data_IF_041545097228
#
_entry.id   IF_041545097228
#
_cell.length_a   1.000
_cell.length_b   1.000
_cell.length_c   1.000
_cell.angle_alpha   90.00
_cell.angle_beta   90.00
_cell.angle_gamma   90.00
#
_symmetry.space_group_name_H-M   'P 1'
#
loop_
_entity.id
_entity.type
_entity.pdbx_description
1 polymer ?
#
# COMPACT_ATOMS: atom_id res chain seq x y z
N UNK A 1 -20.63 39.20 34.48
CA UNK A 1 -20.79 37.68 33.25
C UNK A 1 -19.91 38.13 31.67
N UNK A 2 -18.54 37.47 32.17
CA UNK A 2 -17.96 37.34 31.33
C UNK A 2 -18.59 36.54 29.93
N UNK A 3 -18.61 37.73 28.81
CA UNK A 3 -18.94 36.74 27.77
C UNK A 3 -17.78 36.15 26.69
N UNK A 4 -17.57 35.11 26.63
CA UNK A 4 -16.97 34.04 26.26
C UNK A 4 -16.99 34.33 24.59
N UNK A 5 -16.68 35.40 24.15
CA UNK A 5 -16.25 35.74 22.27
C UNK A 5 -15.87 34.30 22.10
N UNK A 6 -16.29 33.59 21.58
CA UNK A 6 -15.52 32.23 20.74
C UNK A 6 -15.33 33.25 19.15
N UNK A 7 -14.38 33.95 19.29
CA UNK A 7 -14.39 34.81 17.89
C UNK A 7 -14.56 33.47 16.87
N UNK A 8 -15.59 33.25 15.94
CA UNK A 8 -16.26 32.18 14.42
C UNK A 8 -15.35 32.61 13.69
N UNK A 9 -14.65 34.04 13.37
CA UNK A 9 -13.64 33.87 12.15
C UNK A 9 -12.38 33.35 11.81
N UNK A 10 -12.08 32.88 13.25
CA UNK A 10 -10.75 31.61 13.98
C UNK A 10 -11.29 30.75 13.31
N UNK A 11 -12.44 30.03 13.73
CA UNK A 11 -12.92 28.80 13.01
C UNK A 11 -13.19 28.75 11.83
N UNK A 12 -13.83 29.76 11.28
CA UNK A 12 -14.09 29.91 9.50
C UNK A 12 -13.09 29.67 8.44
N UNK A 13 -12.16 30.64 8.72
CA UNK A 13 -10.75 30.30 8.26
C UNK A 13 -9.81 29.01 8.41
N UNK A 14 -9.60 28.48 9.74
CA UNK A 14 -9.28 27.03 9.89
C UNK A 14 -10.34 26.11 9.37
N UNK A 15 -11.60 25.85 9.01
CA UNK A 15 -12.48 25.38 8.11
C UNK A 15 -12.50 24.90 6.98
N UNK A 16 -12.36 26.53 6.39
CA UNK A 16 -12.42 27.01 4.78
C UNK A 16 -10.65 26.18 4.65
N UNK A 17 -9.86 26.25 5.14
CA UNK A 17 -8.22 25.62 5.02
C UNK A 17 -8.27 24.23 4.48
N UNK A 18 -9.04 23.40 5.53
CA UNK A 18 -8.95 21.91 5.38
C UNK A 18 -10.25 21.63 4.30
N UNK A 19 -11.14 22.69 4.21
CA UNK A 19 -11.86 21.82 2.90
C UNK A 19 -11.25 22.12 1.46
N UNK A 20 -10.40 22.80 1.76
CA UNK A 20 -9.56 23.15 0.57
C UNK A 20 -8.42 22.63 0.03
N UNK A 21 -7.63 22.06 1.36
CA UNK A 21 -6.81 20.70 1.33
C UNK A 21 -7.28 19.82 0.92
N UNK A 22 -8.86 19.38 1.60
CA UNK A 22 -9.33 17.77 1.33
C UNK A 22 -9.60 18.29 -0.49
N UNK A 23 -9.93 19.14 -0.88
CA UNK A 23 -10.51 19.24 -2.59
C UNK A 23 -9.16 19.31 -2.70
N UNK A 24 -8.09 19.38 -2.82
CA UNK A 24 -6.79 19.55 -3.80
C UNK A 24 -6.87 17.99 -2.80
N UNK A 25 -6.93 17.30 -2.53
CA UNK A 25 -6.18 15.56 -2.25
C UNK A 25 -7.28 14.68 -3.10
N UNK A 26 -8.79 15.71 -2.98
CA UNK A 26 -9.28 14.51 -4.28
C UNK A 26 -9.57 14.56 -5.63
N UNK A 27 -8.68 16.15 -6.00
CA UNK A 27 -8.68 16.17 -6.93
C UNK A 27 -7.45 15.22 -7.64
N UNK A 28 -6.55 15.56 -7.26
CA UNK A 28 -5.26 14.65 -7.21
C UNK A 28 -5.31 13.08 -7.18
N UNK A 29 -6.52 12.54 -6.20
CA UNK A 29 -6.26 11.40 -6.26
C UNK A 29 -7.48 10.78 -7.64
N UNK A 30 -8.09 11.77 -8.08
CA UNK A 30 -8.98 11.77 -9.43
C UNK A 30 -8.22 11.83 -10.58
N UNK A 31 -7.02 12.85 -10.37
CA UNK A 31 -5.57 13.00 -11.34
C UNK A 31 -6.16 13.62 -12.90
N UNK A 32 -7.29 14.67 -12.77
CA UNK A 32 -8.31 15.14 -13.84
C UNK A 32 -9.02 14.29 -14.26
N UNK A 33 -9.52 12.75 -14.09
CA UNK A 33 -10.52 11.96 -14.31
C UNK A 33 -11.95 12.83 -13.97
N UNK A 34 -12.43 13.49 -15.30
CA UNK A 34 -13.66 14.33 -14.90
C UNK A 34 -14.55 13.45 -15.23
N UNK A 35 -15.43 13.54 -14.21
CA UNK A 35 -16.30 12.48 -13.84
C UNK A 35 -17.69 12.61 -13.16
N UNK A 36 -19.05 12.56 -13.75
CA UNK A 36 -19.92 12.54 -12.34
C UNK A 36 -20.70 11.26 -11.79
N UNK A 37 -19.84 10.47 -11.98
CA UNK A 37 -20.08 9.08 -11.30
C UNK A 37 -20.38 9.26 -10.16
N UNK A 38 -21.09 9.55 -9.21
CA UNK A 38 -21.20 9.09 -7.92
C UNK A 38 -20.34 7.60 -6.59
N UNK A 39 -20.60 6.78 -7.43
CA UNK A 39 -19.48 5.91 -7.02
C UNK A 39 -18.08 5.61 -6.82
N UNK A 40 -17.78 6.12 -7.73
CA UNK A 40 -16.25 6.46 -8.27
C UNK A 40 -16.01 7.90 -7.36
N UNK A 41 -16.77 8.75 -6.95
CA UNK A 41 -16.68 10.08 -6.31
C UNK A 41 -16.44 9.37 -4.58
N UNK A 42 -17.35 8.51 -4.46
CA UNK A 42 -17.50 8.36 -3.09
C UNK A 42 -16.01 7.15 -2.52
N UNK A 43 -15.78 6.65 -3.71
CA UNK A 43 -14.51 5.58 -3.76
C UNK A 43 -13.51 6.46 -3.50
N UNK A 44 -13.43 7.75 -4.19
CA UNK A 44 -12.19 8.30 -4.13
C UNK A 44 -12.32 9.23 -2.88
N UNK A 45 -13.13 9.44 -1.92
CA UNK A 45 -12.91 10.38 -0.32
C UNK A 45 -13.26 9.26 0.07
N UNK A 46 -13.47 7.59 0.15
CA UNK A 46 -12.58 6.79 1.02
C UNK A 46 -11.64 6.56 1.18
N UNK A 47 -10.77 6.81 -0.08
CA UNK A 47 -9.43 6.04 -0.22
C UNK A 47 -8.63 7.17 0.48
N UNK A 48 -9.05 8.82 0.13
CA UNK A 48 -8.60 9.87 0.84
C UNK A 48 -8.53 9.60 2.14
N UNK A 49 -10.01 9.17 2.91
CA UNK A 49 -10.00 9.32 3.99
C UNK A 49 -8.74 7.98 5.24
N UNK A 50 -9.05 7.01 4.49
CA UNK A 50 -8.14 6.10 4.83
C UNK A 50 -6.38 6.24 4.69
N UNK A 51 -6.40 6.54 3.27
CA UNK A 51 -4.98 6.96 3.48
C UNK A 51 -4.38 7.56 4.18
N UNK A 52 -4.79 8.93 4.77
CA UNK A 52 -4.71 9.78 5.70
C UNK A 52 -4.79 9.10 7.10
N UNK A 53 -5.56 8.64 7.47
CA UNK A 53 -5.85 8.11 8.34
C UNK A 53 -5.30 7.26 8.91
N UNK A 54 -4.73 6.09 8.15
CA UNK A 54 -4.43 4.43 8.65
C UNK A 54 -2.92 4.40 7.90
N UNK A 55 -2.33 3.40 8.69
CA UNK A 55 -1.35 2.95 7.95
C UNK A 55 -1.64 1.18 7.90
N UNK A 56 -2.71 0.74 7.96
CA UNK A 56 -3.21 -0.23 8.17
C UNK A 56 -3.20 -0.77 6.34
N UNK A 57 -3.15 -2.58 6.06
CA UNK A 57 -3.29 -2.41 4.83
C UNK A 57 -4.54 -1.96 3.81
N UNK A 58 -4.17 -1.97 2.43
CA UNK A 58 -5.06 -1.21 1.74
C UNK A 58 -5.77 -2.96 0.73
N UNK A 59 -7.25 -2.54 0.55
CA UNK A 59 -7.25 -4.14 -0.07
C UNK A 59 -8.33 -3.27 -1.49
N UNK A 60 -7.76 -3.64 -3.03
CA UNK A 60 -8.38 -2.66 -4.05
C UNK A 60 -9.35 -3.95 -4.71
N UNK A 61 -10.18 -3.84 -4.97
CA UNK A 61 -11.27 -4.46 -5.42
C UNK A 61 -11.73 -4.05 -6.65
N UNK A 62 -12.08 -4.65 -7.79
CA UNK A 62 -12.00 -4.38 -9.32
C UNK A 62 -11.87 -5.29 -10.19
N UNK A 63 -12.35 -5.38 -11.64
CA UNK A 63 -12.09 -6.46 -12.41
C UNK A 63 -10.50 -5.76 -12.78
N UNK A 64 -9.73 -6.67 -13.76
CA UNK A 64 -8.22 -6.51 -14.44
C UNK A 64 -8.65 -5.36 -15.30
N UNK A 65 -7.73 -4.55 -15.92
CA UNK A 65 -8.24 -2.99 -16.60
C UNK A 65 -8.60 -1.80 -15.81
N UNK A 66 -9.09 -1.77 -14.28
CA UNK A 66 -10.05 -0.90 -13.75
C UNK A 66 -9.03 0.43 -12.78
N UNK A 67 -7.41 0.22 -13.39
CA UNK A 67 -6.68 1.19 -13.30
C UNK A 67 -6.04 0.98 -11.57
N UNK A 68 -6.22 0.18 -11.17
CA UNK A 68 -6.44 -0.23 -9.75
C UNK A 68 -4.72 0.32 -9.08
N UNK A 69 -3.79 -0.31 -10.07
CA UNK A 69 -2.22 0.08 -10.19
C UNK A 69 -1.91 1.31 -9.91
N UNK A 70 -2.70 2.41 -10.92
CA UNK A 70 -2.15 3.90 -10.95
C UNK A 70 -2.98 4.19 -9.39
N UNK A 71 -4.18 3.83 -9.37
CA UNK A 71 -4.66 4.16 -7.51
C UNK A 71 -3.86 4.08 -6.84
N UNK A 72 -3.04 2.90 -6.68
CA UNK A 72 -2.14 2.29 -5.77
C UNK A 72 -0.93 3.49 -5.48
N UNK A 73 -0.45 3.83 -6.51
CA UNK A 73 0.59 4.71 -6.91
C UNK A 73 0.47 5.93 -6.54
N UNK A 74 -0.83 6.72 -6.85
CA UNK A 74 -1.25 8.08 -6.36
C UNK A 74 -1.25 7.83 -4.93
N UNK A 75 -2.42 6.82 -4.01
CA UNK A 75 -2.01 6.70 -2.38
C UNK A 75 -0.48 6.63 -2.01
N UNK A 76 0.36 6.01 -2.36
CA UNK A 76 1.79 6.23 -2.23
C UNK A 76 2.00 7.42 -2.22
N UNK A 77 2.15 8.44 -3.36
CA UNK A 77 2.74 9.65 -3.46
C UNK A 77 1.81 10.80 -2.58
N UNK A 78 0.49 10.37 -2.32
CA UNK A 78 -0.07 11.03 -1.40
C UNK A 78 0.48 11.07 -0.06
N UNK A 79 0.77 9.64 0.21
CA UNK A 79 1.62 9.19 1.44
C UNK A 79 3.00 9.91 1.99
N UNK A 80 3.50 9.69 0.62
CA UNK A 80 5.06 10.32 0.98
C UNK A 80 4.76 12.14 0.81
N UNK A 81 4.25 12.65 0.35
CA UNK A 81 3.61 14.21 0.19
C UNK A 81 3.40 14.53 1.43
N UNK A 82 3.15 13.92 2.76
CA UNK A 82 1.86 14.03 3.93
C UNK A 82 3.47 13.14 4.97
N UNK A 83 4.90 13.10 4.57
CA UNK A 83 5.98 12.43 5.15
C UNK A 83 5.53 11.25 5.96
N UNK A 84 4.86 10.28 5.24
CA UNK A 84 4.02 9.38 6.04
C UNK A 84 5.09 7.95 5.96
N UNK A 85 5.51 7.82 4.72
CA UNK A 85 6.55 7.37 3.63
C UNK A 85 7.73 7.93 3.51
N UNK A 86 8.67 7.38 3.64
CA UNK A 86 10.13 7.51 3.30
C UNK A 86 11.32 6.51 2.50
N UNK A 87 10.26 5.16 2.59
CA UNK A 87 10.88 3.97 1.40
C UNK A 87 10.07 4.53 0.10
N UNK A 88 10.73 3.65 -0.97
CA UNK A 88 10.24 3.45 -2.43
C UNK A 88 8.97 2.78 -2.25
N UNK A 89 7.99 2.97 -3.36
CA UNK A 89 7.25 2.32 -4.24
C UNK A 89 7.51 1.35 -4.76
N UNK A 90 7.48 0.00 -4.20
CA UNK A 90 7.53 -1.76 -5.18
C UNK A 90 6.49 -2.02 -5.52
N UNK A 91 6.51 -2.56 -7.09
CA UNK A 91 5.22 -3.00 -7.47
C UNK A 91 5.58 -4.70 -7.82
N UNK A 92 4.58 -5.24 -7.52
CA UNK A 92 4.87 -6.56 -8.46
C UNK A 92 3.37 -7.13 -8.98
N UNK A 93 3.86 -7.85 -9.61
CA UNK A 93 2.50 -8.82 -10.39
C UNK A 93 2.76 -9.30 -10.17
N UNK A 94 1.51 -10.62 -9.14
CA UNK A 94 1.56 -11.64 -8.81
C UNK A 94 1.49 -12.93 -9.54
N UNK A 95 1.07 -12.61 -10.60
CA UNK A 95 0.25 -13.81 -11.49
C UNK A 95 1.74 -14.23 -12.54
N UNK A 96 3.11 -13.60 -12.31
CA UNK A 96 4.25 -13.67 -12.55
C UNK A 96 4.68 -14.91 -12.23
N UNK A 97 4.34 -14.84 -10.79
CA UNK A 97 5.24 -15.70 -9.51
C UNK A 97 4.81 -16.63 -9.49
N UNK A 98 5.45 -17.84 -9.22
CA UNK A 98 5.05 -19.35 -9.02
C UNK A 98 5.69 -20.22 -8.12
N UNK A 99 5.99 -20.89 -6.60
CA UNK A 99 6.58 -21.47 -5.95
C UNK A 99 7.63 -21.03 -5.15
N UNK A 100 8.66 -21.59 -5.33
CA UNK A 100 9.85 -20.84 -4.75
C UNK A 100 10.19 -20.05 -5.60
N UNK A 101 10.40 -19.24 -6.72
CA UNK A 101 10.72 -18.07 -7.20
C UNK A 101 9.61 -16.79 -6.49
N UNK A 102 8.31 -17.04 -5.85
CA UNK A 102 7.47 -16.01 -5.60
C UNK A 102 7.92 -15.70 -4.39
N UNK A 103 8.21 -16.68 -3.25
CA UNK A 103 8.49 -16.75 -1.96
C UNK A 103 10.44 -16.04 -1.88
N UNK A 104 11.07 -16.58 -2.50
CA UNK A 104 12.53 -16.06 -2.98
C UNK A 104 12.20 -14.31 -3.00
N UNK A 105 11.32 -13.95 -3.73
CA UNK A 105 11.26 -12.76 -4.76
C UNK A 105 10.71 -12.03 -3.49
N UNK A 106 9.49 -12.21 -2.82
CA UNK A 106 8.70 -11.41 -1.70
C UNK A 106 9.63 -11.11 -0.32
N UNK A 107 10.00 -12.40 -0.03
CA UNK A 107 11.00 -12.51 1.33
C UNK A 107 12.05 -12.38 1.31
N UNK A 108 12.78 -12.20 -0.14
CA UNK A 108 14.07 -12.80 -0.01
C UNK A 108 14.89 -14.62 0.13
N UNK A 109 16.16 -14.34 0.08
CA UNK A 109 16.61 -15.79 0.36
C UNK A 109 18.15 -16.04 0.91
N UNK A 110 18.61 -16.49 1.34
CA UNK A 110 19.68 -17.16 1.49
C UNK A 110 20.40 -18.03 0.68
N UNK A 111 21.65 -17.94 0.42
CA UNK A 111 22.72 -19.10 -0.15
C UNK A 111 22.49 -19.95 -0.39
N UNK A 112 22.38 -20.89 -1.18
CA UNK A 112 21.80 -22.26 -0.82
C UNK A 112 20.05 -22.81 -0.53
N UNK A 113 19.35 -21.87 -0.49
CA UNK A 113 18.15 -21.92 0.18
C UNK A 113 16.81 -22.89 -0.95
N UNK A 114 17.77 -22.85 -2.04
CA UNK A 114 17.03 -24.00 -3.34
C UNK A 114 17.91 -23.98 -4.15
N UNK A 115 17.33 -24.88 -5.45
CA UNK A 115 18.09 -25.62 -6.60
C UNK A 115 18.20 -24.45 -7.04
N UNK A 116 19.56 -23.51 -6.84
CA UNK A 116 19.50 -21.95 -7.73
C UNK A 116 19.81 -21.17 -7.19
N UNK A 117 19.87 -21.27 -5.72
CA UNK A 117 20.22 -19.95 -5.09
C UNK A 117 21.47 -19.60 -4.80
N UNK A 118 22.23 -19.90 -6.11
CA UNK A 118 24.18 -19.49 -6.03
C UNK A 118 24.17 -18.35 -4.68
N UNK A 119 23.19 -17.32 -4.96
CA UNK A 119 23.90 -15.85 -3.76
C UNK A 119 22.74 -15.81 -3.05
N UNK A 120 22.93 -14.84 -2.43
CA UNK A 120 21.98 -14.44 -1.18
C UNK A 120 21.11 -13.01 -1.58
N UNK A 121 19.69 -13.16 -1.83
CA UNK A 121 19.16 -12.10 -2.28
C UNK A 121 17.98 -11.27 -1.34
N UNK A 122 18.04 -10.04 -1.57
CA UNK A 122 17.21 -9.30 -0.76
C UNK A 122 15.47 -9.46 -1.26
N UNK A 123 14.36 -9.32 -0.37
CA UNK A 123 13.00 -10.03 -0.81
C UNK A 123 12.49 -8.23 -1.47
N UNK A 124 11.68 -8.08 -2.02
CA UNK A 124 10.70 -6.87 -1.75
C UNK A 124 9.87 -6.09 -0.79
N UNK A 125 9.87 -7.12 0.41
CA UNK A 125 9.39 -6.74 1.02
C UNK A 125 10.51 -5.59 2.13
N UNK A 126 11.76 -6.07 2.08
CA UNK A 126 12.82 -5.17 2.24
C UNK A 126 13.24 -3.99 1.62
N UNK A 127 12.63 -4.29 0.23
CA UNK A 127 13.22 -3.29 -0.71
C UNK A 127 11.74 -2.29 -0.69
N UNK A 128 10.82 -2.34 -0.18
CA UNK A 128 9.81 -1.31 0.51
C UNK A 128 9.91 -1.38 2.15
N UNK A 129 10.63 -0.99 2.56
CA UNK A 129 10.49 -0.85 3.93
C UNK A 129 10.91 0.56 4.27
N UNK A 130 9.54 1.14 4.68
CA UNK A 130 9.54 2.67 5.05
C UNK A 130 8.49 2.93 3.83
N UNK A 131 7.99 2.27 2.92
CA UNK A 131 7.70 2.84 1.87
C UNK A 131 6.41 2.03 1.81
N UNK A 132 5.63 1.97 0.45
CA UNK A 132 4.74 0.87 0.12
C UNK A 132 5.33 -0.24 -0.61
N UNK A 133 4.48 -1.65 -0.43
CA UNK A 133 4.49 -2.76 -1.38
C UNK A 133 3.39 -3.06 -2.16
N UNK A 134 3.44 -2.48 -3.25
CA UNK A 134 1.78 -3.00 -3.98
C UNK A 134 1.62 -3.96 -5.08
N UNK A 135 0.92 -5.51 -4.15
CA UNK A 135 0.73 -6.88 -5.34
C UNK A 135 -0.62 -6.67 -5.52
N UNK A 136 -0.07 -6.71 -7.29
CA UNK A 136 -1.45 -6.87 -7.82
C UNK A 136 -1.73 -8.40 -8.10
N UNK A 137 -2.74 -8.61 -8.27
CA UNK A 137 -3.16 -10.13 -8.60
C UNK A 137 -2.98 -10.96 -7.59
N UNK A 138 -3.15 -10.32 -6.03
CA UNK A 138 -2.86 -11.12 -5.34
C UNK A 138 -3.09 -12.77 -4.49
N UNK A 139 -4.73 -12.88 -5.51
CA UNK A 139 -5.29 -13.90 -5.64
C UNK A 139 -4.30 -15.23 -5.90
N UNK A 140 -3.41 -14.76 -7.23
CA UNK A 140 -2.60 -15.59 -8.46
C UNK A 140 -1.44 -16.32 -7.05
N UNK A 141 -1.31 -15.64 -6.18
CA UNK A 141 -0.70 -16.63 -5.32
C UNK A 141 -0.84 -17.85 -4.81
N UNK A 142 -0.04 -18.60 -4.37
CA UNK A 142 -0.38 -20.09 -3.92
C UNK A 142 -0.79 -20.20 -2.03
N UNK A 143 -1.37 -21.54 -1.78
CA UNK A 143 -1.65 -20.95 -0.43
C UNK A 143 -0.67 -20.75 0.56
N UNK A 144 0.45 -21.72 0.16
CA UNK A 144 1.85 -21.81 1.17
C UNK A 144 2.04 -19.95 1.32
N UNK A 145 2.18 -19.17 0.23
CA UNK A 145 3.00 -18.10 0.05
C UNK A 145 1.50 -17.34 0.42
N UNK A 146 0.45 -17.35 0.12
CA UNK A 146 -0.45 -16.19 1.06
C UNK A 146 -0.13 -16.32 2.63
N UNK A 147 -0.19 -17.40 3.00
CA UNK A 147 -0.11 -17.93 4.69
C UNK A 147 0.90 -17.46 4.76
N UNK A 148 2.51 -17.28 4.13
CA UNK A 148 3.55 -16.37 5.01
C UNK A 148 3.42 -15.34 4.63
N UNK A 149 2.68 -14.29 3.62
CA UNK A 149 2.66 -12.82 3.42
C UNK A 149 1.74 -12.59 4.40
N UNK A 150 0.69 -13.09 5.27
CA UNK A 150 -0.51 -13.14 6.40
C UNK A 150 0.34 -13.44 7.80
N UNK A 151 0.92 -13.55 7.33
CA UNK A 151 2.20 -14.01 8.81
C UNK A 151 3.03 -12.81 8.76
N UNK A 152 3.30 -12.26 7.91
CA UNK A 152 4.31 -11.25 7.63
C UNK A 152 3.51 -9.57 7.90
N UNK A 153 2.71 -9.75 7.53
CA UNK A 153 1.58 -8.45 7.71
C UNK A 153 1.28 -8.47 9.08
N UNK A 154 0.51 -9.54 9.74
CA UNK A 154 0.55 -9.95 11.05
C UNK A 154 1.68 -9.52 12.10
N UNK A 155 2.86 -10.05 11.86
CA UNK A 155 3.78 -9.43 12.96
C UNK A 155 4.32 -8.38 12.77
N UNK A 156 4.45 -7.63 11.33
CA UNK A 156 5.17 -6.94 10.74
C UNK A 156 6.71 -6.76 10.78
N UNK A 157 7.10 -8.77 11.01
CA UNK A 157 7.99 -8.95 10.72
C UNK A 157 8.42 -10.64 9.51
N UNK A 158 9.67 -10.63 8.95
CA UNK A 158 9.59 -11.87 7.87
C UNK A 158 10.96 -12.28 8.25
N UNK A 159 11.26 -13.85 7.95
CA UNK A 159 12.41 -14.27 7.60
C UNK A 159 12.70 -14.21 6.12
N UNK A 160 13.91 -14.33 5.31
CA UNK A 160 13.87 -14.95 4.23
C UNK A 160 14.28 -16.37 4.13
N UNK A 161 14.22 -16.75 2.89
CA UNK A 161 13.69 -18.03 2.82
C UNK A 161 14.91 -19.13 2.91
N UNK A 162 14.76 -19.65 3.62
CA UNK A 162 15.90 -21.05 4.28
C UNK A 162 15.76 -22.21 3.70
N UNK A 163 16.63 -23.19 3.14
CA UNK A 163 15.98 -24.31 3.13
C UNK A 163 15.43 -25.34 4.51
N UNK A 164 14.20 -26.03 4.27
CA UNK A 164 13.87 -26.33 5.42
C UNK A 164 14.47 -27.77 5.41
N UNK A 165 15.25 -28.36 6.12
CA UNK A 165 15.72 -29.46 6.48
C UNK A 165 14.15 -30.84 6.52
N UNK A 166 14.16 -31.61 5.69
CA UNK A 166 13.02 -32.66 6.05
C UNK A 166 12.94 -33.09 7.11
N UNK A 167 12.43 -32.67 8.31
CA UNK A 167 12.75 -33.23 9.86
C UNK A 167 11.55 -32.65 10.65
N UNK A 168 10.87 -31.17 10.05
CA UNK A 168 10.26 -29.96 11.17
C UNK A 168 8.67 -29.98 10.94
#
# INVERSE_FOLDING_TARGET
MTIIDLDLSRYNAIASRFAEERQQTLDFLKSGIATRNPHFNRMIEQIEKVAIKSRAPILLNGPTGAGKSFLARRIFELKQARHQFSGAFVEMNCATLRGDTAMSTLFGHVKGAFTGARESREGLLRSANGGMLFLDEIGELGADEQAMLLKAIEEKTFYPVWQRSPGE
#
